data_IF_599660591241
#
_entry.id   IF_599660591241
#
_cell.length_a   1.000
_cell.length_b   1.000
_cell.length_c   1.000
_cell.angle_alpha   90.00
_cell.angle_beta   90.00
_cell.angle_gamma   90.00
#
_symmetry.space_group_name_H-M   'P 1'
#
loop_
_entity.id
_entity.type
_entity.pdbx_description
1 polymer ?
#
# COMPACT_ATOMS: atom_id res chain seq x y z
N UNK A 1 -12.94 -17.89 -8.22
CA UNK A 1 -11.78 -18.49 -7.06
C UNK A 1 -10.62 -18.77 -7.77
N UNK A 2 -10.26 -20.17 -8.30
CA UNK A 2 -9.10 -20.89 -8.72
C UNK A 2 -8.66 -19.73 -9.94
N UNK A 3 -9.61 -18.69 -10.94
CA UNK A 3 -9.01 -18.63 -12.27
C UNK A 3 -8.28 -17.26 -11.67
N UNK A 4 -9.06 -16.77 -10.51
CA UNK A 4 -8.57 -15.31 -10.55
C UNK A 4 -7.39 -15.10 -9.60
N UNK A 5 -7.07 -16.27 -8.92
CA UNK A 5 -5.83 -16.58 -8.27
C UNK A 5 -4.76 -17.39 -9.52
N UNK A 6 -4.91 -17.23 -10.80
CA UNK A 6 -4.02 -18.08 -11.74
C UNK A 6 -3.71 -19.18 -12.14
N UNK A 7 -4.95 -20.10 -10.76
CA UNK A 7 -4.42 -21.69 -11.22
C UNK A 7 -5.43 -22.05 -12.27
N UNK A 8 -4.63 -23.18 -12.59
CA UNK A 8 -5.13 -24.35 -13.29
C UNK A 8 -5.90 -25.42 -12.95
N UNK A 9 -6.89 -25.90 -12.93
CA UNK A 9 -7.31 -27.13 -12.22
C UNK A 9 -5.98 -28.08 -11.59
N UNK A 10 -5.79 -28.40 -12.44
CA UNK A 10 -4.05 -29.30 -12.23
C UNK A 10 -3.32 -28.61 -11.12
N UNK A 11 -3.06 -27.45 -11.75
CA UNK A 11 -2.24 -26.69 -10.22
C UNK A 11 -2.47 -27.18 -8.51
N UNK A 12 -3.93 -26.59 -9.08
CA UNK A 12 -4.86 -26.31 -7.57
C UNK A 12 -4.71 -27.59 -7.02
N UNK A 13 -4.81 -28.81 -7.92
CA UNK A 13 -5.05 -30.23 -7.57
C UNK A 13 -3.65 -31.15 -6.64
N UNK A 14 -2.56 -30.79 -7.30
CA UNK A 14 -0.90 -30.70 -7.30
C UNK A 14 -0.82 -30.31 -5.44
N UNK A 15 -1.53 -29.03 -5.52
CA UNK A 15 -1.09 -28.37 -4.13
C UNK A 15 -2.20 -28.88 -2.71
N UNK A 16 -3.10 -28.87 -3.40
CA UNK A 16 -4.03 -29.38 -2.34
C UNK A 16 -3.93 -30.86 -2.03
N UNK A 17 -3.21 -31.47 -2.62
CA UNK A 17 -3.52 -32.82 -2.98
C UNK A 17 -4.13 -34.01 -2.99
N UNK A 18 -4.97 -33.14 -4.17
CA UNK A 18 -6.30 -34.48 -4.85
C UNK A 18 -6.09 -34.43 -6.16
N UNK A 19 -6.97 -35.19 -6.64
CA UNK A 19 -6.65 -35.43 -8.45
C UNK A 19 -7.53 -34.30 -9.32
N UNK A 20 -6.89 -33.80 -10.53
CA UNK A 20 -7.17 -32.59 -11.39
C UNK A 20 -9.24 -33.25 -11.43
N UNK A 21 -9.44 -34.11 -11.64
CA UNK A 21 -10.79 -34.56 -11.58
C UNK A 21 -12.01 -34.60 -10.66
N UNK A 22 -11.26 -34.74 -9.51
CA UNK A 22 -11.63 -34.30 -7.49
C UNK A 22 -12.07 -32.81 -8.15
N UNK A 23 -11.22 -31.92 -8.26
CA UNK A 23 -11.55 -30.11 -8.31
C UNK A 23 -12.13 -29.89 -9.84
N UNK A 24 -12.37 -31.14 -10.22
CA UNK A 24 -13.09 -30.48 -11.58
C UNK A 24 -14.95 -30.73 -11.39
N UNK A 25 -14.70 -31.96 -10.51
CA UNK A 25 -16.53 -32.42 -9.99
C UNK A 25 -16.89 -31.25 -8.43
N UNK A 26 -15.97 -30.72 -7.94
CA UNK A 26 -16.24 -29.44 -7.13
C UNK A 26 -16.85 -28.11 -7.91
N UNK A 27 -15.83 -28.06 -9.13
CA UNK A 27 -16.56 -26.76 -9.93
C UNK A 27 -17.38 -26.69 -10.42
N UNK A 28 -18.01 -28.40 -11.11
CA UNK A 28 -19.43 -28.17 -11.50
C UNK A 28 -20.53 -28.86 -10.48
N UNK A 29 -20.10 -28.74 -9.24
CA UNK A 29 -21.09 -28.99 -8.19
C UNK A 29 -21.58 -30.12 -8.57
N UNK A 30 -20.73 -31.55 -8.76
CA UNK A 30 -21.22 -32.91 -8.84
C UNK A 30 -20.62 -33.62 -7.32
N UNK A 31 -19.28 -32.69 -6.57
CA UNK A 31 -18.90 -33.35 -5.75
C UNK A 31 -18.58 -32.01 -4.66
N UNK A 32 -19.19 -32.35 -3.30
CA UNK A 32 -18.95 -31.57 -1.77
C UNK A 32 -17.21 -32.27 -1.62
N UNK A 33 -16.82 -31.18 -1.31
CA UNK A 33 -15.39 -31.46 -0.36
C UNK A 33 -15.53 -31.80 0.55
N UNK A 34 -14.36 -32.52 1.58
CA UNK A 34 -14.46 -33.30 2.82
C UNK A 34 -13.67 -31.61 3.12
N UNK A 35 -14.68 -31.12 4.70
CA UNK A 35 -13.76 -30.05 5.21
C UNK A 35 -12.21 -30.12 5.36
N UNK A 36 -11.43 -30.69 5.60
CA UNK A 36 -10.18 -30.73 5.14
C UNK A 36 -9.35 -30.29 3.85
N UNK A 37 -9.99 -30.70 2.91
CA UNK A 37 -10.14 -30.12 1.57
C UNK A 37 -10.44 -29.02 1.27
N UNK A 38 -11.82 -28.70 1.80
CA UNK A 38 -12.14 -27.55 1.45
C UNK A 38 -11.01 -26.09 2.10
N UNK A 39 -10.72 -26.77 3.42
CA UNK A 39 -9.83 -25.56 3.92
C UNK A 39 -8.68 -25.59 3.75
N UNK A 40 -8.31 -26.79 2.63
CA UNK A 40 -6.72 -26.25 1.91
C UNK A 40 -7.04 -26.01 0.82
N UNK A 41 -7.95 -25.52 0.31
CA UNK A 41 -8.05 -24.90 -1.02
C UNK A 41 -7.83 -23.50 -0.90
N UNK A 42 -9.26 -23.00 0.23
CA UNK A 42 -8.99 -21.84 0.94
C UNK A 42 -7.97 -21.12 1.27
N UNK A 43 -6.58 -21.85 1.91
CA UNK A 43 -5.65 -21.74 1.91
C UNK A 43 -4.67 -21.50 0.94
N UNK A 44 -5.03 -22.29 -0.47
CA UNK A 44 -4.05 -22.06 -1.56
C UNK A 44 -4.22 -20.74 -1.94
N UNK A 45 -5.95 -20.52 -2.09
CA UNK A 45 -6.56 -19.24 -2.48
C UNK A 45 -5.48 -17.47 -1.84
N UNK A 46 -5.69 -17.85 -0.29
CA UNK A 46 -5.42 -17.11 0.17
C UNK A 46 -3.62 -16.54 0.11
N UNK A 47 -2.99 -17.95 -0.07
CA UNK A 47 -1.37 -18.07 0.35
C UNK A 47 -1.07 -17.08 -1.57
N UNK A 48 -2.33 -17.25 -2.63
CA UNK A 48 -1.93 -16.42 -3.76
C UNK A 48 -2.87 -15.09 -3.90
N UNK A 49 -3.61 -15.27 -3.40
CA UNK A 49 -4.21 -13.63 -2.88
C UNK A 49 -3.52 -12.95 -2.81
N UNK A 50 -3.13 -12.10 -3.52
CA UNK A 50 -2.33 -10.41 -3.63
C UNK A 50 -3.03 -9.90 -2.00
N UNK A 51 -1.54 -9.84 -1.30
CA UNK A 51 -1.58 -9.31 0.25
C UNK A 51 -2.09 -7.89 -0.30
N UNK A 52 -2.84 -7.01 0.73
CA UNK A 52 -3.75 -5.52 0.36
C UNK A 52 -3.07 -4.94 1.21
N UNK A 53 -3.04 -3.60 0.66
CA UNK A 53 -2.50 -2.52 0.94
C UNK A 53 -2.79 -2.48 2.38
N UNK A 54 -4.04 -2.40 3.10
CA UNK A 54 -4.07 -2.61 4.14
C UNK A 54 -3.52 -3.52 5.04
N UNK A 55 -3.02 -4.35 4.73
CA UNK A 55 -2.32 -5.51 5.43
C UNK A 55 -0.52 -5.23 5.89
N UNK A 56 0.05 -4.13 5.18
CA UNK A 56 1.01 -3.65 5.06
C UNK A 56 1.36 -2.37 5.53
N UNK A 57 0.20 -1.80 5.41
CA UNK A 57 0.88 -0.01 5.21
C UNK A 57 1.05 0.56 6.86
N UNK A 58 1.74 1.63 7.04
CA UNK A 58 1.94 1.86 8.17
C UNK A 58 0.58 2.96 8.41
N UNK A 59 -0.14 2.52 9.40
CA UNK A 59 -1.37 3.48 10.09
C UNK A 59 -0.85 4.62 10.62
N UNK A 60 -1.53 5.19 10.26
CA UNK A 60 -1.42 6.78 10.88
C UNK A 60 -1.23 7.43 10.91
N UNK A 61 -0.13 7.80 9.71
CA UNK A 61 1.01 8.42 9.24
C UNK A 61 1.01 9.94 10.06
N UNK A 62 2.50 10.03 10.51
CA UNK A 62 2.38 11.67 11.15
C UNK A 62 2.69 12.61 9.84
N UNK A 63 1.78 13.46 9.68
CA UNK A 63 1.23 14.43 8.60
C UNK A 63 1.65 15.62 8.76
N UNK A 64 1.95 16.36 8.19
CA UNK A 64 2.14 18.17 8.27
C UNK A 64 0.96 18.62 7.30
N UNK A 65 0.33 19.75 8.40
CA UNK A 65 -0.75 20.87 7.85
C UNK A 65 0.03 21.71 6.69
N UNK A 66 -0.42 21.70 5.46
CA UNK A 66 0.21 22.32 4.46
C UNK A 66 0.46 24.14 4.45
N UNK A 67 0.21 24.81 5.51
CA UNK A 67 -0.05 25.78 6.08
C UNK A 67 1.60 26.20 7.05
N UNK A 68 2.08 25.04 7.79
CA UNK A 68 3.00 24.93 8.86
C UNK A 68 4.31 25.51 7.79
N UNK A 69 5.60 26.05 8.81
CA UNK A 69 6.48 26.29 7.88
C UNK A 69 7.44 24.52 7.57
N UNK A 70 8.64 24.78 6.42
CA UNK A 70 9.45 24.06 5.77
C UNK A 70 10.12 23.34 7.35
N UNK A 71 10.63 24.44 8.19
CA UNK A 71 11.42 24.49 9.62
C UNK A 71 10.44 23.27 10.28
N UNK A 72 9.21 23.29 10.43
CA UNK A 72 8.71 22.29 11.20
C UNK A 72 8.75 21.29 10.50
N UNK A 73 8.70 20.95 8.87
CA UNK A 73 8.61 19.54 8.53
C UNK A 73 10.13 18.93 8.36
N UNK A 74 11.37 19.59 8.95
CA UNK A 74 12.95 19.45 8.74
C UNK A 74 12.73 19.11 10.20
N UNK A 75 12.59 19.36 11.43
CA UNK A 75 12.26 18.88 12.43
C UNK A 75 11.28 17.82 12.78
N UNK A 76 10.51 17.63 12.15
CA UNK A 76 9.53 16.08 12.41
C UNK A 76 10.52 14.98 11.51
N UNK A 77 10.72 15.31 10.47
CA UNK A 77 11.50 14.27 9.54
C UNK A 77 12.59 13.92 9.91
N UNK A 78 13.71 14.81 10.84
CA UNK A 78 14.60 14.45 11.34
C UNK A 78 14.42 14.01 13.21
N UNK A 79 13.48 14.34 13.79
CA UNK A 79 13.41 13.31 14.89
C UNK A 79 12.69 11.86 14.75
N UNK A 80 12.01 11.76 13.39
CA UNK A 80 11.40 10.59 13.03
C UNK A 80 11.70 9.58 12.19
N UNK A 81 13.07 10.59 11.73
CA UNK A 81 13.74 9.83 10.41
C UNK A 81 13.55 9.25 9.43
N UNK A 82 12.47 10.38 9.02
CA UNK A 82 11.33 10.57 7.86
C UNK A 82 12.28 11.06 6.55
N UNK A 83 11.73 10.69 5.37
CA UNK A 83 12.66 11.40 4.62
C UNK A 83 11.52 12.21 3.35
N UNK A 84 10.20 11.60 4.44
CA UNK A 84 8.88 12.48 3.43
C UNK A 84 7.79 12.81 4.35
N UNK A 85 6.79 13.37 4.20
CA UNK A 85 5.78 13.56 5.52
C UNK A 85 4.43 13.95 4.30
N UNK A 86 3.51 12.97 4.51
CA UNK A 86 2.05 13.81 4.00
C UNK A 86 1.77 15.13 4.24
N UNK A 87 1.07 15.67 3.59
CA UNK A 87 0.82 17.32 3.76
C UNK A 87 -0.74 16.92 3.11
N UNK A 88 -1.35 17.81 4.68
CA UNK A 88 -2.65 17.77 4.81
C UNK A 88 -3.37 19.32 4.86
N UNK A 89 -4.55 19.29 4.48
CA UNK A 89 -5.42 20.38 4.55
C UNK A 89 -6.49 20.51 5.70
N UNK A 90 -6.89 20.11 6.71
CA UNK A 90 -7.43 19.32 8.09
C UNK A 90 -7.44 17.71 7.33
N UNK A 91 -8.47 17.28 7.34
CA UNK A 91 -8.53 15.69 7.34
C UNK A 91 -8.00 15.58 5.53
N UNK A 92 -8.08 16.40 4.37
CA UNK A 92 -7.76 16.06 3.10
C UNK A 92 -6.27 15.77 2.68
N UNK A 93 -5.73 15.04 2.52
CA UNK A 93 -4.28 15.24 1.49
C UNK A 93 -4.44 15.90 0.60
N UNK A 94 -3.28 16.46 0.65
CA UNK A 94 -2.92 18.03 -0.78
C UNK A 94 -1.87 17.70 -1.12
N UNK A 95 -0.58 16.90 -1.06
CA UNK A 95 0.29 16.68 -1.41
C UNK A 95 1.38 15.70 -0.69
N UNK A 96 2.24 15.49 -0.46
CA UNK A 96 3.68 15.36 -0.42
C UNK A 96 4.69 16.14 -0.14
N UNK A 97 6.00 16.44 1.01
CA UNK A 97 6.76 16.99 0.91
C UNK A 97 7.57 15.90 1.56
N UNK A 98 8.94 15.78 0.92
CA UNK A 98 10.27 15.09 0.40
C UNK A 98 11.67 15.73 1.17
N UNK A 99 12.39 15.15 1.68
CA UNK A 99 13.72 15.89 1.57
C UNK A 99 14.61 16.85 0.49
N UNK A 100 13.79 16.21 -0.66
CA UNK A 100 14.83 16.89 -1.81
C UNK A 100 13.54 18.03 -2.28
N UNK A 101 12.65 18.09 -1.59
CA UNK A 101 11.72 19.45 -2.00
C UNK A 101 12.67 20.40 -1.11
N UNK A 102 13.03 20.18 -0.07
CA UNK A 102 13.32 20.79 1.10
C UNK A 102 14.72 21.22 0.68
N UNK A 103 15.59 20.08 -0.11
CA UNK A 103 17.05 20.57 -0.41
C UNK A 103 17.55 21.82 -1.44
N UNK A 104 16.52 21.71 -2.57
CA UNK A 104 15.97 22.43 -4.13
C UNK A 104 15.40 23.98 -3.28
N UNK A 105 15.31 24.19 -1.85
CA UNK A 105 15.09 25.40 -1.60
C UNK A 105 15.45 25.56 -0.50
N UNK A 106 16.71 25.39 -0.42
CA UNK A 106 17.54 25.97 1.21
C UNK A 106 17.64 27.04 1.30
N UNK A 107 18.15 27.99 -0.06
CA UNK A 107 18.08 28.98 -0.65
C UNK A 107 17.07 30.11 0.63
N UNK A 108 15.81 29.66 0.88
CA UNK A 108 14.86 29.94 1.58
C UNK A 108 15.20 30.29 2.53
N UNK A 109 14.01 31.52 3.83
CA UNK A 109 13.78 31.22 4.95
C UNK A 109 12.96 30.36 5.12
N UNK A 110 13.62 29.37 5.76
CA UNK A 110 12.34 27.90 6.10
C UNK A 110 11.31 28.15 7.08
N UNK A 111 11.86 29.43 7.89
CA UNK A 111 10.84 29.58 9.29
C UNK A 111 9.44 30.25 8.25
N UNK A 112 9.51 31.16 7.51
CA UNK A 112 9.00 31.97 6.41
C UNK A 112 8.33 30.80 5.40
N UNK A 113 8.48 29.77 5.11
CA UNK A 113 8.39 29.11 3.40
C UNK A 113 6.94 28.23 4.50
N UNK A 114 6.13 28.18 3.48
CA UNK A 114 5.18 27.65 3.83
C UNK A 114 5.48 26.18 3.13
N UNK A 115 5.11 25.00 3.59
CA UNK A 115 5.01 23.60 3.15
C UNK A 115 4.49 23.46 1.60
N UNK A 116 3.03 23.90 1.77
CA UNK A 116 2.43 23.78 0.71
C UNK A 116 3.11 24.74 -0.93
N UNK A 117 4.02 25.36 -0.52
CA UNK A 117 4.95 26.53 -1.61
C UNK A 117 5.79 25.43 -2.66
N UNK A 118 6.27 24.15 -1.48
CA UNK A 118 7.74 23.67 -1.77
C UNK A 118 7.15 22.01 -2.19
N UNK A 119 5.86 22.11 -1.83
CA UNK A 119 5.48 20.15 -2.12
C UNK A 119 5.26 20.42 -3.33
N UNK A 120 5.89 18.65 -3.87
CA UNK A 120 5.09 18.65 -5.44
C UNK A 120 4.12 18.30 -5.88
N UNK A 121 3.20 19.66 -6.38
CA UNK A 121 1.80 19.71 -7.24
C UNK A 121 1.14 18.13 -7.61
N UNK A 122 2.06 17.42 -7.98
CA UNK A 122 1.89 16.36 -9.10
C UNK A 122 0.79 15.52 -8.57
N UNK A 123 0.44 15.39 -7.02
CA UNK A 123 -0.84 14.28 -6.24
C UNK A 123 0.22 13.53 -5.84
N UNK A 124 -0.43 13.24 -4.56
CA UNK A 124 0.36 12.00 -3.70
C UNK A 124 -0.33 10.98 -4.60
N UNK A 125 0.15 9.81 -4.83
CA UNK A 125 -0.96 8.08 -5.48
C UNK A 125 -1.76 8.02 -3.91
N UNK A 126 -2.55 7.67 -4.22
CA UNK A 126 -3.94 6.95 -3.55
C UNK A 126 -4.71 6.22 -4.06
N UNK A 127 -4.48 5.43 -2.85
CA UNK A 127 -5.20 3.87 -3.28
C UNK A 127 -6.42 3.75 -1.76
N UNK A 128 -7.25 2.58 -2.06
CA UNK A 128 -8.01 2.32 -0.69
C UNK A 128 -7.53 1.36 -0.29
N UNK A 129 -7.71 0.87 1.02
CA UNK A 129 -7.12 0.07 2.02
C UNK A 129 -7.24 -1.56 1.06
N UNK A 130 -7.71 -1.88 0.70
CA UNK A 130 -8.42 -3.19 -0.32
C UNK A 130 -7.52 -3.30 -1.37
N UNK A 131 -6.95 -2.34 -2.02
CA UNK A 131 -5.80 -2.69 -3.44
C UNK A 131 -5.17 -3.26 -3.33
N UNK A 132 -4.98 -4.84 -4.29
CA UNK A 132 -3.46 -5.35 -4.00
C UNK A 132 -2.00 -4.75 -4.08
N UNK A 133 -1.54 -5.14 -3.34
CA UNK A 133 0.06 -4.76 -2.91
C UNK A 133 0.71 -4.47 -4.33
N UNK A 134 1.12 -5.47 -5.75
CA UNK A 134 1.30 -5.37 -6.90
C UNK A 134 0.94 -4.25 -7.52
N UNK A 135 -0.15 -4.12 -7.28
CA UNK A 135 -0.89 -3.02 -8.16
C UNK A 135 -0.07 -1.27 -7.61
N UNK A 136 0.04 -1.44 -6.29
CA UNK A 136 0.96 -0.18 -6.07
C UNK A 136 2.55 -0.32 -6.33
N UNK A 137 3.35 -1.08 -6.95
CA UNK A 137 4.34 -1.86 -7.36
C UNK A 137 4.98 0.09 -8.05
N UNK A 138 4.44 -0.18 -9.66
CA UNK A 138 4.33 0.69 -10.63
C UNK A 138 4.92 2.06 -9.64
N UNK A 139 3.85 2.36 -9.21
CA UNK A 139 3.55 3.80 -8.69
C UNK A 139 4.52 3.91 -7.33
N UNK A 140 5.32 2.69 -6.71
CA UNK A 140 6.33 3.17 -5.82
C UNK A 140 7.91 3.67 -6.92
N UNK A 141 7.45 3.10 -8.06
CA UNK A 141 8.68 3.33 -9.19
C UNK A 141 9.00 4.91 -9.18
N UNK A 142 7.98 5.62 -9.70
CA UNK A 142 7.84 6.65 -9.52
C UNK A 142 7.96 7.82 -8.59
N UNK A 143 7.03 7.74 -7.64
CA UNK A 143 6.60 7.99 -5.88
C UNK A 143 7.97 7.29 -5.35
N UNK A 144 7.69 8.11 -3.90
CA UNK A 144 8.05 7.54 -2.74
C UNK A 144 7.18 7.43 -1.72
N UNK A 145 6.38 7.11 -1.64
CA UNK A 145 5.26 6.52 -1.39
C UNK A 145 3.62 6.81 -1.77
N UNK A 146 3.17 6.00 -1.58
CA UNK A 146 1.60 5.44 -1.66
C UNK A 146 0.74 5.78 -0.49
N UNK A 147 -0.65 6.63 -0.41
CA UNK A 147 -1.04 7.02 0.42
C UNK A 147 -2.02 6.20 0.35
N UNK A 148 -3.01 5.52 1.53
CA UNK A 148 -3.39 5.09 1.91
C UNK A 148 -4.53 5.25 2.33
N UNK A 149 -5.83 5.25 1.49
CA UNK A 149 -7.55 6.09 2.41
C UNK A 149 -8.54 5.76 2.34
N UNK A 150 -9.50 5.88 3.45
CA UNK A 150 -10.65 5.00 3.31
C UNK A 150 -11.75 6.30 3.34
N UNK A 151 -12.95 6.13 2.65
CA UNK A 151 -13.91 6.93 2.56
C UNK A 151 -13.12 8.63 2.79
N UNK A 152 -12.09 8.62 2.12
CA UNK A 152 -11.69 10.15 1.58
C UNK A 152 -10.73 10.55 2.62
N UNK A 153 -10.68 9.77 3.89
CA UNK A 153 -9.42 9.96 5.02
C UNK A 153 -8.69 9.12 5.11
N UNK A 154 -7.11 10.00 5.06
CA UNK A 154 -5.84 9.18 5.57
C UNK A 154 -5.85 8.02 6.17
N UNK A 155 -6.01 6.83 6.28
CA UNK A 155 -5.93 5.40 7.21
C UNK A 155 -4.18 5.29 7.00
N UNK A 156 -3.68 5.08 5.92
CA UNK A 156 -2.05 4.45 5.94
C UNK A 156 -1.59 5.33 4.89
N UNK A 157 -0.10 4.95 4.90
CA UNK A 157 1.06 4.92 3.83
C UNK A 157 1.67 4.00 3.64
N UNK A 158 2.32 3.64 2.52
CA UNK A 158 3.12 2.77 2.27
C UNK A 158 4.42 3.51 1.29
N UNK A 159 5.73 3.26 1.65
CA UNK A 159 6.77 3.39 1.50
C UNK A 159 7.83 2.07 0.56
N UNK A 160 8.75 2.37 -0.26
CA UNK A 160 9.41 1.04 -0.60
C UNK A 160 10.29 0.56 1.01
N UNK A 161 10.37 0.89 2.08
CA UNK A 161 11.24 0.16 2.91
C UNK A 161 10.15 -1.28 3.77
N UNK A 162 8.41 -0.39 3.54
CA UNK A 162 7.20 -0.85 4.32
C UNK A 162 7.51 -2.41 3.81
N UNK A 163 7.19 -2.30 1.77
CA UNK A 163 7.41 -3.52 0.69
C UNK A 163 8.82 -4.84 1.27
N UNK A 164 9.48 -3.88 1.71
CA UNK A 164 11.02 -4.74 1.97
C UNK A 164 10.65 -5.21 3.13
N UNK A 165 10.03 -5.37 4.40
CA UNK A 165 9.87 -5.55 5.89
C UNK A 165 8.23 -6.56 5.61
N UNK A 166 7.44 -6.51 4.52
CA UNK A 166 6.51 -7.60 4.65
C UNK A 166 6.82 -9.10 3.71
N UNK A 167 8.36 -8.69 2.71
CA UNK A 167 8.86 -9.89 2.04
C UNK A 167 9.56 -10.97 3.36
N UNK A 168 9.67 -10.49 4.35
CA UNK A 168 10.16 -11.56 5.46
C UNK A 168 9.36 -11.97 6.25
#
# INVERSE_FOLDING_TARGET
MRREAGLTQSELAIEVGVSQSYIARIENGTLDPKLSIANKIIQVFNTRSPQRCGDVMTTNPITIDARKSVSVAVQIMRQRSFSQLPVVRGERIVGIVTERDIVRNLQHDMDKLSVQAIMSSGGVPTVDETTPVDAIIPLLESYQAVVIQNQGRVTGIISRSDLLKAKR
#
